data_IF_872562048446
#
_entry.id   IF_872562048446
#
_cell.length_a   1.000
_cell.length_b   1.000
_cell.length_c   1.000
_cell.angle_alpha   90.00
_cell.angle_beta   90.00
_cell.angle_gamma   90.00
#
_symmetry.space_group_name_H-M   'P 1'
#
loop_
_entity.id
_entity.type
_entity.pdbx_description
1 polymer ?
#
# COMPACT_ATOMS: atom_id res chain seq x y z
N UNK A 1 -9.96 -17.90 -26.46
CA UNK A 1 -10.40 -16.51 -25.85
C UNK A 1 -8.86 -16.69 -25.25
N UNK A 2 -8.43 -14.94 -25.42
CA UNK A 2 -7.49 -14.04 -25.61
C UNK A 2 -7.69 -14.02 -23.99
N UNK A 3 -7.00 -14.72 -22.77
CA UNK A 3 -6.87 -13.94 -21.45
C UNK A 3 -6.21 -12.82 -21.47
N UNK A 4 -6.95 -11.41 -21.47
CA UNK A 4 -6.22 -10.39 -21.21
C UNK A 4 -5.92 -10.68 -19.41
N UNK A 5 -4.54 -10.52 -19.43
CA UNK A 5 -4.14 -10.20 -18.05
C UNK A 5 -4.64 -8.31 -17.97
N UNK A 6 -5.69 -8.32 -16.97
CA UNK A 6 -6.14 -6.92 -16.97
C UNK A 6 -4.64 -6.31 -15.92
N UNK A 7 -3.54 -5.89 -16.48
CA UNK A 7 -2.11 -5.54 -15.89
C UNK A 7 -2.66 -3.97 -15.45
N UNK A 8 -1.81 -3.54 -13.78
CA UNK A 8 -2.10 -2.51 -13.14
C UNK A 8 -1.44 -1.01 -14.48
N UNK A 9 -2.21 -0.25 -14.43
CA UNK A 9 -1.35 0.73 -15.45
C UNK A 9 -1.77 1.88 -15.01
N UNK A 10 -0.80 3.00 -14.86
CA UNK A 10 -0.84 4.04 -13.83
C UNK A 10 -2.15 4.77 -14.21
N UNK A 11 -2.90 5.66 -13.87
CA UNK A 11 -4.07 6.16 -13.48
C UNK A 11 -4.24 7.13 -14.66
N UNK A 12 -5.19 7.66 -15.64
CA UNK A 12 -5.31 8.48 -16.50
C UNK A 12 -5.01 9.77 -16.57
N UNK A 13 -3.73 10.45 -17.55
CA UNK A 13 -3.15 11.25 -16.93
C UNK A 13 -2.19 11.77 -16.27
N UNK A 14 -1.53 10.21 -15.01
CA UNK A 14 -0.88 10.15 -14.56
C UNK A 14 0.28 10.96 -15.09
N UNK A 15 1.41 11.88 -14.26
CA UNK A 15 2.52 12.02 -14.28
C UNK A 15 3.21 12.00 -13.43
N UNK A 16 4.56 11.72 -12.59
CA UNK A 16 5.48 11.56 -12.16
C UNK A 16 5.38 13.09 -11.18
N UNK A 17 5.73 12.54 -9.74
CA UNK A 17 5.54 14.34 -8.78
C UNK A 17 6.78 14.76 -9.64
N UNK A 18 6.71 16.09 -9.26
CA UNK A 18 7.83 16.95 -9.74
C UNK A 18 8.06 18.30 -8.88
N UNK A 19 8.52 18.25 -7.52
CA UNK A 19 8.96 19.31 -6.73
C UNK A 19 10.07 20.08 -6.34
N UNK A 20 10.14 21.09 -6.19
CA UNK A 20 11.56 21.69 -5.61
C UNK A 20 11.85 21.79 -4.41
N UNK A 21 13.32 21.19 -4.14
CA UNK A 21 13.83 20.71 -2.86
C UNK A 21 13.62 21.79 -1.99
N UNK A 22 13.27 21.91 -0.46
CA UNK A 22 13.05 22.90 -0.31
C UNK A 22 14.11 22.66 1.33
N UNK A 23 15.26 23.93 1.14
CA UNK A 23 16.84 23.67 1.86
C UNK A 23 16.18 23.33 3.53
N UNK A 24 15.41 24.14 3.56
CA UNK A 24 15.41 24.28 5.06
C UNK A 24 14.89 22.31 5.92
N UNK A 25 14.96 21.28 5.17
CA UNK A 25 14.14 19.82 5.51
C UNK A 25 15.22 19.50 4.48
N UNK A 26 16.12 19.85 3.03
CA UNK A 26 17.09 18.61 2.85
C UNK A 26 18.14 19.04 3.79
N UNK A 27 18.24 20.35 4.90
CA UNK A 27 19.74 20.06 5.54
C UNK A 27 19.19 19.47 6.81
N UNK A 28 18.13 18.51 6.99
CA UNK A 28 18.11 17.68 7.72
C UNK A 28 18.62 16.18 7.62
N UNK A 29 19.00 16.06 6.36
CA UNK A 29 19.44 14.64 6.32
C UNK A 29 20.26 15.47 4.67
N UNK A 30 21.79 14.99 5.70
CA UNK A 30 22.89 15.36 4.31
C UNK A 30 23.90 14.05 3.73
N UNK A 31 22.85 13.63 2.71
CA UNK A 31 23.53 12.73 2.36
C UNK A 31 24.60 12.46 1.39
N UNK A 32 25.63 12.29 1.50
CA UNK A 32 27.23 12.21 0.53
C UNK A 32 26.90 11.89 -1.14
N UNK A 33 26.18 11.11 -1.13
CA UNK A 33 25.83 10.05 -2.50
C UNK A 33 24.57 10.63 -3.16
N UNK A 34 23.75 11.44 -2.59
CA UNK A 34 22.90 12.87 -3.12
C UNK A 34 21.67 11.44 -3.64
N UNK A 35 21.50 10.40 -3.06
CA UNK A 35 20.58 9.51 -3.70
C UNK A 35 20.00 8.54 -2.81
N UNK A 36 18.28 8.90 -2.85
CA UNK A 36 17.49 7.72 -1.97
C UNK A 36 17.10 6.58 -2.00
N UNK A 37 17.76 5.24 -2.13
CA UNK A 37 17.36 4.24 -2.44
C UNK A 37 16.11 3.49 -1.75
N UNK A 38 14.86 3.41 -2.24
CA UNK A 38 13.78 2.65 -1.84
C UNK A 38 13.40 0.78 -1.91
N UNK A 39 13.62 0.49 -0.68
CA UNK A 39 13.51 -1.07 -1.58
C UNK A 39 11.70 -1.27 -1.47
N UNK A 40 11.36 -2.21 -2.77
CA UNK A 40 10.05 -2.41 -2.90
C UNK A 40 9.84 -3.36 -3.36
N UNK A 41 8.44 -4.51 -3.05
CA UNK A 41 8.42 -5.92 -3.76
C UNK A 41 7.12 -5.56 -4.77
N UNK A 42 7.11 -5.26 -5.62
CA UNK A 42 5.79 -5.34 -6.87
C UNK A 42 6.07 -6.51 -7.23
N UNK A 43 4.58 -7.41 -7.40
CA UNK A 43 3.19 -5.92 -7.70
C UNK A 43 2.46 -6.28 -6.84
N UNK A 44 2.58 -4.71 -6.23
CA UNK A 44 1.56 -4.58 -4.93
C UNK A 44 0.55 -3.46 -5.35
N UNK A 45 -0.39 -3.38 -6.26
CA UNK A 45 -1.36 -2.19 -6.52
C UNK A 45 -2.21 -2.19 -5.78
N UNK A 46 -2.21 -0.72 -5.27
CA UNK A 46 -1.62 0.51 -6.16
C UNK A 46 -0.72 1.20 -5.24
N UNK A 47 -0.13 0.60 -4.26
CA UNK A 47 1.16 0.69 -3.54
C UNK A 47 2.60 1.00 -4.71
N UNK A 48 3.13 -0.22 -5.22
CA UNK A 48 3.94 -0.52 -6.11
C UNK A 48 3.26 -1.41 -7.31
N UNK A 49 3.65 -1.04 -8.23
CA UNK A 49 3.84 -2.19 -9.31
C UNK A 49 4.63 -2.20 -10.80
N UNK A 50 4.68 -3.01 -11.97
CA UNK A 50 5.51 -2.56 -12.92
C UNK A 50 4.51 -1.66 -13.76
N UNK A 51 5.04 -0.80 -14.62
CA UNK A 51 4.38 -0.40 -15.82
C UNK A 51 4.31 -0.80 -16.78
N UNK A 52 3.93 -0.74 -18.38
CA UNK A 52 4.55 -1.65 -19.49
C UNK A 52 5.86 -1.66 -19.63
N UNK A 53 6.66 -0.70 -19.54
CA UNK A 53 8.07 0.10 -19.49
C UNK A 53 9.07 -1.04 -18.75
N UNK A 54 8.24 -1.53 -17.37
CA UNK A 54 9.14 -1.93 -16.24
C UNK A 54 9.41 -1.06 -15.72
N UNK A 55 8.74 -0.13 -15.27
CA UNK A 55 9.20 0.96 -14.65
C UNK A 55 8.68 0.72 -13.23
N UNK A 56 8.78 0.99 -11.67
CA UNK A 56 8.17 0.90 -10.92
C UNK A 56 7.27 2.22 -10.37
N UNK A 57 6.16 1.62 -10.73
CA UNK A 57 5.41 3.24 -10.26
C UNK A 57 4.48 2.89 -9.17
N UNK A 58 3.60 3.66 -8.51
CA UNK A 58 2.50 3.23 -7.69
C UNK A 58 2.26 4.61 -6.36
N UNK A 59 1.47 4.74 -5.27
CA UNK A 59 1.14 5.64 -4.70
C UNK A 59 2.49 5.59 -3.61
N UNK A 60 2.90 4.63 -3.27
CA UNK A 60 3.92 4.77 -2.47
C UNK A 60 5.53 4.77 -2.73
N UNK A 61 5.47 5.06 -4.40
CA UNK A 61 6.46 5.55 -5.62
C UNK A 61 6.59 7.41 -5.57
N UNK A 62 5.27 7.20 -5.84
CA UNK A 62 5.12 8.86 -6.18
C UNK A 62 5.37 9.58 -4.78
N UNK A 63 5.01 9.07 -3.60
CA UNK A 63 4.74 9.82 -2.40
C UNK A 63 6.66 9.81 -1.78
N UNK A 64 7.61 8.77 -2.39
CA UNK A 64 8.64 8.47 -2.83
C UNK A 64 9.24 9.62 -2.99
N UNK A 65 8.79 9.77 -4.28
CA UNK A 65 9.79 10.72 -5.11
C UNK A 65 9.48 12.51 -5.15
N UNK A 66 8.09 12.31 -4.38
CA UNK A 66 7.99 13.64 -3.55
C UNK A 66 9.12 13.77 -2.48
N UNK A 67 8.53 13.06 -1.68
CA UNK A 67 10.21 13.44 -0.53
C UNK A 67 11.54 13.62 -0.97
N UNK A 68 11.87 12.88 -1.84
CA UNK A 68 13.26 12.86 -2.38
C UNK A 68 13.85 13.99 -3.38
N UNK A 69 12.41 14.72 -3.74
CA UNK A 69 12.70 16.13 -5.03
C UNK A 69 12.96 16.99 -3.42
N UNK A 70 12.01 16.92 -2.35
CA UNK A 70 12.25 17.97 -1.20
C UNK A 70 13.51 17.53 -0.61
N UNK A 71 13.44 16.45 -0.30
CA UNK A 71 15.67 16.27 0.52
C UNK A 71 16.26 16.82 -0.55
N UNK A 72 15.86 17.39 -2.15
CA UNK A 72 17.08 17.39 -2.73
C UNK A 72 17.74 16.11 -3.53
N UNK A 73 17.28 14.67 -3.25
CA UNK A 73 18.01 13.63 -3.53
C UNK A 73 17.12 12.85 -4.80
N UNK A 74 18.10 12.75 -5.83
CA UNK A 74 17.84 11.55 -6.82
C UNK A 74 17.22 10.03 -6.23
N UNK A 75 15.46 10.02 -6.39
CA UNK A 75 15.02 8.59 -6.06
C UNK A 75 15.38 7.50 -6.95
N UNK A 76 15.28 6.08 -6.51
CA UNK A 76 16.10 5.18 -6.51
C UNK A 76 15.06 3.93 -6.20
N UNK A 77 14.00 3.41 -7.01
CA UNK A 77 13.28 2.30 -6.41
C UNK A 77 14.51 1.44 -6.67
N UNK A 78 14.41 0.38 -5.60
CA UNK A 78 15.34 -0.73 -5.97
C UNK A 78 13.97 -2.58 -5.74
N UNK A 79 13.60 -2.96 -6.91
CA UNK A 79 13.07 -4.63 -6.68
C UNK A 79 14.45 -5.44 -5.60
N UNK A 80 13.11 -5.71 -4.64
CA UNK A 80 13.65 -6.57 -3.77
C UNK A 80 12.70 -7.43 -3.22
N UNK A 81 12.83 -8.83 -3.06
CA UNK A 81 11.94 -9.70 -2.20
C UNK A 81 11.45 -9.37 -1.02
N UNK A 82 10.44 -9.16 -0.56
CA UNK A 82 9.37 -8.34 0.17
C UNK A 82 10.20 -9.15 1.61
N UNK A 83 10.80 -10.61 2.03
CA UNK A 83 11.45 -10.52 3.41
C UNK A 83 13.08 -10.25 3.49
N UNK A 84 13.51 -9.34 2.14
CA UNK A 84 15.12 -9.09 1.94
C UNK A 84 15.07 -7.56 1.99
N UNK A 85 13.76 -6.83 2.33
CA UNK A 85 13.92 -5.54 2.27
C UNK A 85 13.88 -4.84 3.90
N UNK A 86 13.91 -5.23 4.74
CA UNK A 86 14.16 -4.57 6.24
C UNK A 86 15.62 -5.01 6.51
N UNK A 87 15.78 -6.39 5.80
CA UNK A 87 17.36 -6.77 6.11
C UNK A 87 18.51 -5.58 5.41
N UNK A 88 18.35 -5.59 4.14
CA UNK A 88 18.67 -4.41 3.33
C UNK A 88 18.53 -2.99 4.25
N UNK A 89 17.67 -2.47 4.49
CA UNK A 89 17.57 -1.33 5.24
C UNK A 89 18.77 -1.13 6.51
N UNK A 90 18.63 -2.48 7.12
CA UNK A 90 19.29 -2.46 8.35
C UNK A 90 20.84 -2.23 8.45
N UNK A 91 20.99 -3.04 7.36
CA UNK A 91 22.49 -3.25 6.87
C UNK A 91 22.87 -1.93 6.30
N UNK A 92 21.80 -0.99 5.48
CA UNK A 92 22.65 0.36 4.65
C UNK A 92 22.61 -0.07 3.60
N UNK A 93 22.39 -0.89 2.75
CA UNK A 93 22.10 -1.35 1.57
C UNK A 93 21.58 -0.80 0.73
N UNK A 94 20.02 -0.29 1.69
CA UNK A 94 18.99 0.85 1.04
C UNK A 94 18.79 1.17 2.11
N UNK A 95 18.34 2.62 1.69
CA UNK A 95 18.23 3.53 2.54
C UNK A 95 16.71 3.70 3.18
N UNK A 96 15.26 3.09 3.00
CA UNK A 96 14.32 3.30 3.22
C UNK A 96 13.75 1.97 2.63
N UNK A 97 12.30 1.58 3.52
CA UNK A 97 11.72 0.36 2.94
C UNK A 97 10.22 1.10 2.91
N UNK A 98 10.07 1.07 1.35
CA UNK A 98 8.71 1.27 0.63
C UNK A 98 7.88 0.52 0.19
N UNK A 99 6.89 -0.91 1.21
CA UNK A 99 6.56 -1.77 0.50
C UNK A 99 4.88 -2.11 0.99
N UNK A 100 4.23 -1.15 1.23
CA UNK A 100 3.16 -1.28 2.40
C UNK A 100 3.47 -2.16 3.66
N UNK A 101 4.75 -1.40 3.99
CA UNK A 101 4.63 -2.42 5.51
C UNK A 101 4.26 -1.60 7.05
N UNK A 102 3.26 -2.75 7.34
CA UNK A 102 2.67 -2.66 8.46
C UNK A 102 2.98 -2.07 9.91
N UNK A 103 3.45 -0.88 10.35
CA UNK A 103 3.90 -0.30 11.42
C UNK A 103 3.42 -0.85 12.74
N UNK A 104 4.53 -2.03 13.11
CA UNK A 104 4.35 -2.72 14.28
C UNK A 104 5.25 -2.73 15.75
N UNK A 105 5.17 -3.19 16.91
CA UNK A 105 5.93 -3.43 18.08
C UNK A 105 7.05 -4.15 17.70
N UNK A 106 6.88 -5.21 16.95
CA UNK A 106 7.71 -6.02 16.58
C UNK A 106 8.68 -5.84 15.75
N UNK A 107 8.65 -5.12 14.52
CA UNK A 107 9.73 -4.14 13.54
C UNK A 107 10.01 -2.76 14.20
N UNK A 108 9.68 -1.97 15.36
CA UNK A 108 9.92 -1.00 15.59
C UNK A 108 10.82 -1.30 16.54
N UNK A 109 11.53 -2.37 17.23
CA UNK A 109 12.55 -3.08 17.74
C UNK A 109 13.82 -2.45 17.02
N UNK A 110 14.05 -2.63 15.53
CA UNK A 110 15.17 -2.41 14.85
C UNK A 110 14.92 -1.30 13.96
N UNK A 111 13.66 -0.84 13.48
CA UNK A 111 13.26 0.30 12.82
C UNK A 111 12.58 1.25 13.18
N UNK A 112 12.44 2.73 12.65
CA UNK A 112 11.45 3.58 12.69
C UNK A 112 10.55 3.53 11.67
N UNK A 113 9.10 4.00 11.95
CA UNK A 113 8.60 3.80 10.62
C UNK A 113 7.58 5.19 10.36
N UNK A 114 8.03 5.81 9.40
CA UNK A 114 7.06 7.33 8.77
C UNK A 114 5.79 6.84 8.49
N UNK A 115 4.71 6.93 9.44
CA UNK A 115 3.55 6.75 8.98
C UNK A 115 2.62 7.39 7.89
N UNK A 116 2.62 7.15 7.11
CA UNK A 116 1.54 7.70 5.40
C UNK A 116 0.94 7.57 5.12
N UNK A 117 -0.32 6.24 5.96
CA UNK A 117 -1.48 5.98 5.52
C UNK A 117 -2.27 5.12 6.31
N UNK A 118 -3.42 4.89 6.94
CA UNK A 118 -4.31 3.98 7.74
C UNK A 118 -4.63 3.22 6.60
N UNK A 119 -4.45 1.74 6.68
CA UNK A 119 -5.19 0.95 5.49
C UNK A 119 -5.65 -0.16 6.54
N UNK A 120 -6.81 -0.78 6.16
CA UNK A 120 -7.62 -2.10 6.86
C UNK A 120 -7.42 -3.00 6.07
N UNK A 121 -8.59 -3.69 6.28
CA UNK A 121 -9.03 -4.68 5.61
C UNK A 121 -10.38 -4.61 4.67
N UNK A 122 -10.80 -4.57 3.54
CA UNK A 122 -12.23 -4.27 3.12
C UNK A 122 -12.21 -5.23 1.90
N UNK A 123 -13.62 -5.55 2.32
CA UNK A 123 -14.03 -6.40 0.80
C UNK A 123 -14.65 -5.34 -0.28
N UNK A 124 -14.47 -6.76 -1.69
CA UNK A 124 -15.59 -5.92 -2.98
C UNK A 124 -16.16 -7.19 -2.71
N UNK A 125 -17.38 -6.76 -3.90
CA UNK A 125 -18.50 -7.48 -4.48
C UNK A 125 -18.89 -7.67 -5.83
N UNK A 126 -19.36 -8.32 -6.30
CA UNK A 126 -19.90 -8.67 -7.55
C UNK A 126 -20.82 -7.71 -7.60
N UNK A 127 -21.62 -6.61 -8.95
CA UNK A 127 -22.15 -5.87 -8.82
C UNK A 127 -23.40 -6.46 -8.99
N UNK A 128 -23.48 -7.36 -9.81
CA UNK A 128 -24.54 -8.23 -10.31
C UNK A 128 -24.98 -9.80 -9.80
N UNK A 129 -24.15 -9.69 -8.53
CA UNK A 129 -24.67 -10.89 -7.70
C UNK A 129 -25.45 -11.45 -6.74
N UNK A 130 -25.69 -12.79 -6.95
CA UNK A 130 -27.02 -12.78 -6.59
C UNK A 130 -27.07 -13.51 -5.07
N UNK A 131 -26.00 -14.21 -4.11
CA UNK A 131 -25.93 -13.84 -2.96
C UNK A 131 -25.21 -12.46 -2.65
N UNK A 132 -26.33 -12.42 -1.24
CA UNK A 132 -25.82 -11.26 -0.29
C UNK A 132 -24.33 -11.59 0.26
N UNK A 133 -23.82 -10.58 0.45
CA UNK A 133 -22.23 -10.46 1.04
C UNK A 133 -22.39 -9.55 2.49
N UNK A 134 -22.14 -10.51 3.01
CA UNK A 134 -21.73 -9.38 4.80
C UNK A 134 -20.66 -10.06 5.36
N UNK A 135 -19.36 -8.96 5.47
CA UNK A 135 -18.36 -9.63 5.62
C UNK A 135 -17.89 -10.00 6.82
N UNK A 136 -19.24 -9.50 7.78
CA UNK A 136 -19.26 -10.12 9.42
C UNK A 136 -19.53 -11.35 9.25
N UNK A 137 -20.84 -12.09 8.59
CA UNK A 137 -21.02 -13.09 8.66
C UNK A 137 -21.52 -13.75 6.97
N UNK A 138 -19.87 -14.38 7.09
CA UNK A 138 -20.15 -14.86 5.15
C UNK A 138 -20.08 -16.32 5.36
N UNK A 139 -21.02 -16.97 5.95
CA UNK A 139 -21.12 -18.47 5.64
C UNK A 139 -21.47 -18.41 4.70
N UNK A 140 -21.59 -19.42 4.11
CA UNK A 140 -21.74 -19.75 2.73
C UNK A 140 -21.64 -19.37 1.10
N UNK A 141 -20.59 -18.39 1.56
CA UNK A 141 -19.60 -17.03 0.46
C UNK A 141 -18.23 -18.64 -0.11
N UNK A 142 -18.36 -17.95 -0.94
CA UNK A 142 -17.21 -18.27 -1.89
C UNK A 142 -15.68 -16.80 -2.13
N UNK A 143 -14.81 -17.08 -1.63
CA UNK A 143 -14.32 -15.33 -0.78
C UNK A 143 -12.77 -15.26 -1.53
N UNK A 144 -12.34 -14.95 -2.33
CA UNK A 144 -11.11 -14.57 -3.19
C UNK A 144 -10.45 -13.89 -2.06
N UNK A 145 -9.01 -14.40 -2.16
CA UNK A 145 -7.83 -13.48 -1.79
C UNK A 145 -6.65 -13.70 -2.06
N UNK A 146 -5.45 -12.93 -1.99
CA UNK A 146 -4.23 -13.23 -1.96
C UNK A 146 -3.56 -14.06 -0.73
N UNK A 147 -2.61 -14.93 -0.97
CA UNK A 147 -2.19 -15.74 -0.78
C UNK A 147 -0.83 -15.06 0.69
N UNK A 148 -0.74 -15.74 1.59
CA UNK A 148 -0.03 -15.08 2.77
C UNK A 148 -0.22 -13.79 3.25
N UNK A 149 -1.04 -13.20 3.02
CA UNK A 149 -1.89 -11.99 3.10
C UNK A 149 -2.54 -11.90 4.65
N UNK A 150 -2.53 -10.26 5.07
CA UNK A 150 -3.56 -10.11 6.26
C UNK A 150 -5.25 -10.86 6.02
N UNK A 151 -5.65 -10.29 4.87
CA UNK A 151 -6.71 -11.35 4.53
C UNK A 151 -7.12 -12.35 4.48
N UNK A 152 -6.19 -13.33 3.89
CA UNK A 152 -6.22 -14.70 3.93
C UNK A 152 -6.03 -15.14 5.76
N UNK A 153 -5.00 -14.81 6.26
CA UNK A 153 -4.77 -14.87 7.99
C UNK A 153 -5.46 -14.79 8.80
N UNK A 154 -5.72 -13.85 8.68
CA UNK A 154 -6.20 -13.01 10.09
C UNK A 154 -7.93 -13.24 10.12
N UNK A 155 -8.41 -12.81 8.52
CA UNK A 155 -9.83 -12.31 8.42
C UNK A 155 -10.63 -13.45 7.75
N UNK A 156 -9.98 -14.19 6.33
CA UNK A 156 -11.27 -15.36 5.89
C UNK A 156 -11.10 -16.43 6.87
N UNK A 157 -9.61 -16.89 6.89
CA UNK A 157 -9.30 -18.40 7.58
C UNK A 157 -10.16 -18.30 8.94
N UNK A 158 -10.16 -17.23 10.00
CA UNK A 158 -10.89 -17.19 10.86
C UNK A 158 -12.59 -17.54 11.49
N UNK A 159 -12.56 -16.34 10.01
CA UNK A 159 -14.24 -16.58 9.82
C UNK A 159 -14.64 -18.00 9.31
N UNK A 160 -13.81 -18.82 8.44
CA UNK A 160 -14.23 -20.27 8.35
C UNK A 160 -14.21 -20.90 9.33
N UNK A 161 -13.30 -20.91 9.86
CA UNK A 161 -13.99 -21.98 11.56
C UNK A 161 -14.76 -21.56 12.02
N UNK A 162 -15.00 -19.67 12.42
CA UNK A 162 -16.26 -20.14 12.92
C UNK A 162 -17.58 -20.28 12.26
N UNK A 163 -18.12 -20.16 10.82
CA UNK A 163 -18.51 -20.71 10.12
C UNK A 163 -18.10 -22.50 10.19
N UNK A 164 -17.89 -23.14 10.72
CA UNK A 164 -18.01 -24.10 10.71
C UNK A 164 -17.22 -24.84 9.24
N UNK A 165 -16.83 -24.25 8.88
CA UNK A 165 -16.08 -24.90 7.53
C UNK A 165 -16.95 -24.29 6.11
N UNK A 166 -18.14 -23.69 6.51
CA UNK A 166 -18.96 -23.11 5.30
C UNK A 166 -18.36 -21.97 5.07
N UNK A 167 -17.52 -22.24 4.69
CA UNK A 167 -16.77 -20.65 3.65
C UNK A 167 -16.03 -21.25 2.77
N UNK A 168 -15.91 -21.12 1.30
CA UNK A 168 -14.45 -21.56 0.60
C UNK A 168 -13.79 -20.15 0.52
N UNK A 169 -12.61 -20.57 0.36
CA UNK A 169 -11.64 -19.64 0.36
C UNK A 169 -10.87 -20.03 -1.08
N UNK A 170 -10.97 -19.21 -1.74
CA UNK A 170 -9.64 -19.12 -3.23
C UNK A 170 -9.12 -18.17 -2.93
N UNK A 171 -7.46 -19.01 -2.75
CA UNK A 171 -6.29 -18.39 -2.81
C UNK A 171 -5.33 -18.18 -3.88
N UNK A 172 -5.14 -16.85 -4.02
CA UNK A 172 -4.20 -16.64 -5.83
C UNK A 172 -2.72 -15.89 -4.64
N UNK A 173 -1.66 -16.40 -5.90
CA UNK A 173 -0.39 -15.44 -5.97
C UNK A 173 -0.90 -13.95 -6.09
N UNK A 174 -1.47 -13.27 -6.41
CA UNK A 174 -1.83 -11.89 -7.11
C UNK A 174 -2.95 -11.45 -6.33
N UNK A 175 -3.24 -10.20 -5.99
CA UNK A 175 -4.73 -9.47 -5.68
C UNK A 175 -4.92 -9.22 -7.08
N UNK A 176 -4.52 -8.85 -7.99
CA UNK A 176 -5.59 -9.31 -9.82
C UNK A 176 -6.09 -10.24 -10.12
N UNK A 177 -5.23 -11.25 -9.20
CA UNK A 177 -6.11 -12.68 -9.84
C UNK A 177 -7.06 -13.04 -8.71
N UNK A 178 -7.27 -12.63 -7.83
CA UNK A 178 -8.88 -12.74 -6.80
C UNK A 178 -9.60 -11.73 -7.10
N UNK A 179 -9.44 -10.50 -7.41
CA UNK A 179 -10.51 -9.52 -8.42
C UNK A 179 -10.92 -10.12 -9.29
N UNK A 180 -10.13 -10.90 -10.33
CA UNK A 180 -10.53 -11.52 -11.36
C UNK A 180 -11.60 -12.79 -11.13
N UNK A 181 -11.08 -13.13 -10.25
CA UNK A 181 -12.03 -14.35 -9.86
C UNK A 181 -13.46 -13.63 -9.13
N UNK A 182 -13.57 -12.44 -8.85
CA UNK A 182 -14.95 -12.30 -8.38
C UNK A 182 -15.91 -11.49 -9.74
N UNK A 183 -14.63 -10.80 -10.24
CA UNK A 183 -15.41 -9.96 -11.88
C UNK A 183 -16.17 -11.66 -12.81
N UNK A 184 -15.10 -12.63 -12.57
CA UNK A 184 -15.97 -13.57 -13.66
C UNK A 184 -17.21 -14.69 -12.94
N UNK A 185 -16.98 -14.18 -11.72
CA UNK A 185 -17.94 -15.08 -10.93
C UNK A 185 -17.58 -16.33 -10.75
N UNK A 186 -16.79 -16.81 -10.19
CA UNK A 186 -15.67 -17.71 -9.42
C UNK A 186 -15.82 -17.80 -8.40
N UNK A 187 -15.99 -16.35 -7.54
CA UNK A 187 -15.91 -15.99 -6.05
C UNK A 187 -17.07 -15.41 -5.99
N UNK A 188 -17.89 -15.30 -4.77
CA UNK A 188 -18.89 -13.91 -4.47
C UNK A 188 -18.36 -12.81 -4.15
N UNK A 189 -16.97 -12.43 -3.33
CA UNK A 189 -16.44 -11.39 -2.93
C UNK A 189 -14.88 -11.41 -3.10
N UNK A 190 -13.91 -10.52 -2.76
CA UNK A 190 -12.90 -10.44 -2.61
C UNK A 190 -12.43 -9.77 -1.01
N UNK A 191 -11.25 -10.09 -0.30
CA UNK A 191 -10.93 -9.60 1.15
C UNK A 191 -9.38 -9.48 0.72
N UNK A 192 -9.28 -8.16 0.81
CA UNK A 192 -8.12 -7.40 0.40
C UNK A 192 -7.72 -6.29 1.50
N UNK A 193 -6.41 -5.68 1.42
CA UNK A 193 -6.13 -4.06 2.04
C UNK A 193 -7.38 -2.83 1.64
N UNK A 194 -7.21 -2.25 2.02
CA UNK A 194 -8.30 -1.35 1.58
C UNK A 194 -8.13 -0.64 0.35
N UNK A 195 -6.93 -0.16 0.61
CA UNK A 195 -6.49 0.66 -1.14
C UNK A 195 -6.52 -0.56 -2.36
N UNK A 196 -6.40 -1.72 -1.68
CA UNK A 196 -6.14 -2.78 -2.95
C UNK A 196 -7.99 -3.15 -3.49
N UNK A 197 -8.52 -3.12 -2.43
CA UNK A 197 -9.72 -3.53 -2.63
C UNK A 197 -10.50 -2.34 -3.70
N UNK A 198 -10.37 -1.12 -3.22
CA UNK A 198 -10.40 -0.17 -3.61
C UNK A 198 -10.14 0.26 -5.13
N UNK A 199 -8.64 -0.26 -5.73
CA UNK A 199 -8.30 0.11 -6.86
C UNK A 199 -8.86 -1.07 -7.74
N UNK A 200 -8.95 -2.46 -7.17
CA UNK A 200 -9.96 -3.35 -7.99
C UNK A 200 -11.11 -3.25 -8.52
N UNK A 201 -12.17 -2.05 -7.85
CA UNK A 201 -13.30 -1.77 -7.99
C UNK A 201 -13.07 -0.50 -9.20
N UNK A 202 -11.87 0.28 -8.98
CA UNK A 202 -12.23 1.39 -9.61
C UNK A 202 -11.90 0.71 -10.97
N UNK A 203 -11.11 0.13 -11.23
CA UNK A 203 -10.32 -0.57 -12.27
C UNK A 203 -11.87 -1.87 -13.01
N UNK A 204 -12.53 -2.22 -12.24
CA UNK A 204 -13.85 -3.49 -12.76
C UNK A 204 -14.55 -3.08 -13.93
N UNK A 205 -14.71 -1.61 -14.15
CA UNK A 205 -15.84 -1.13 -14.96
C UNK A 205 -17.14 -1.31 -14.65
N UNK A 206 -17.55 -1.35 -13.49
CA UNK A 206 -18.56 -1.18 -12.69
C UNK A 206 -18.93 -2.42 -12.41
N UNK A 207 -18.36 -3.17 -12.70
CA UNK A 207 -18.21 -5.03 -12.15
C UNK A 207 -18.48 -5.35 -10.79
N UNK A 208 -17.78 -5.08 -10.25
CA UNK A 208 -17.31 -4.67 -8.64
C UNK A 208 -17.69 -3.00 -7.60
N UNK A 209 -17.79 -3.60 -6.80
CA UNK A 209 -18.54 -2.76 -5.56
C UNK A 209 -18.02 -2.90 -4.14
N UNK A 210 -17.00 -1.77 -3.48
CA UNK A 210 -16.83 -1.87 -2.11
C UNK A 210 -18.14 -2.44 -1.25
N UNK A 211 -18.25 -3.29 -0.32
CA UNK A 211 -18.97 -3.78 0.68
C UNK A 211 -18.55 -4.25 2.13
N UNK A 212 -18.99 -3.55 3.00
CA UNK A 212 -19.21 -2.86 4.01
C UNK A 212 -17.75 -2.06 4.61
N UNK A 213 -17.49 -1.95 5.94
CA UNK A 213 -16.72 -0.52 6.30
C UNK A 213 -15.24 -1.31 6.26
N UNK A 214 -14.05 -0.50 6.69
CA UNK A 214 -12.88 -0.89 6.25
C UNK A 214 -12.55 -1.36 7.99
N UNK A 215 -11.94 -2.45 8.18
CA UNK A 215 -11.95 -3.26 9.84
C UNK A 215 -10.25 -3.23 9.54
N UNK A 216 -10.21 -3.25 10.79
CA UNK A 216 -8.45 -3.85 11.66
C UNK A 216 -7.53 -2.75 11.19
N UNK A 217 -8.23 -1.75 11.09
CA UNK A 217 -6.88 -0.68 10.80
C UNK A 217 -5.76 -0.55 11.01
N UNK A 218 -4.77 -0.28 10.55
CA UNK A 218 -3.49 -0.16 10.69
C UNK A 218 -2.62 0.83 10.39
N UNK A 219 -1.45 1.61 11.04
CA UNK A 219 -0.94 2.59 9.85
C UNK A 219 0.09 1.73 8.81
N UNK A 220 0.35 2.00 7.88
CA UNK A 220 1.59 2.14 6.93
C UNK A 220 3.12 2.62 7.17
N UNK A 221 3.85 2.37 7.07
CA UNK A 221 4.55 3.47 7.30
C UNK A 221 6.02 3.04 6.55
N UNK A 222 6.99 4.10 5.75
CA UNK A 222 8.20 3.89 5.80
C UNK A 222 9.28 3.23 6.43
N UNK A 223 10.10 2.66 6.07
CA UNK A 223 10.95 1.74 7.47
C UNK A 223 12.08 2.44 7.16
N UNK A 224 13.20 2.99 8.33
CA UNK A 224 14.21 3.71 7.95
C UNK A 224 15.07 2.80 9.24
N UNK A 225 16.15 3.15 9.26
CA UNK A 225 16.85 1.94 10.78
C UNK A 225 16.13 2.73 11.73
N UNK A 226 16.58 2.20 12.64
CA UNK A 226 16.44 3.20 14.43
C UNK A 226 17.22 3.96 14.74
N UNK A 227 16.53 4.99 14.88
CA UNK A 227 17.08 6.28 15.37
C UNK A 227 17.99 7.33 14.15
N UNK A 228 18.10 7.00 12.99
CA UNK A 228 18.50 7.32 11.91
C UNK A 228 18.04 8.78 11.63
N UNK A 229 18.83 9.43 11.19
CA UNK A 229 18.00 10.74 10.50
C UNK A 229 17.47 11.30 9.29
N UNK A 230 17.47 9.58 8.81
CA UNK A 230 16.28 10.22 7.30
C UNK A 230 14.79 10.22 7.96
N UNK A 231 14.81 9.42 9.54
CA UNK A 231 13.80 9.65 9.97
C UNK A 231 12.73 10.84 9.87
N UNK A 232 13.42 11.69 10.87
CA UNK A 232 12.79 13.38 11.18
C UNK A 232 12.90 13.94 9.55
N UNK A 233 13.55 13.83 8.70
CA UNK A 233 13.70 14.37 7.36
C UNK A 233 12.98 13.77 6.60
N UNK A 234 12.59 12.86 6.47
CA UNK A 234 11.11 12.01 5.80
C UNK A 234 10.37 12.64 6.44
N UNK A 235 9.82 12.31 7.58
CA UNK A 235 8.76 12.78 8.39
C UNK A 235 8.52 14.43 7.96
N UNK A 236 9.81 15.54 8.18
CA UNK A 236 9.38 16.87 7.67
C UNK A 236 9.14 16.91 6.00
N UNK A 237 9.35 16.26 5.43
CA UNK A 237 9.05 16.11 3.85
C UNK A 237 7.55 15.55 3.47
N UNK A 238 7.26 15.13 4.56
CA UNK A 238 5.76 14.26 4.13
C UNK A 238 5.01 15.35 5.22
N UNK A 239 5.22 16.23 6.17
CA UNK A 239 4.68 17.16 6.19
C UNK A 239 4.31 18.07 6.07
N UNK A 240 5.18 18.51 4.62
CA UNK A 240 5.58 20.00 3.77
C UNK A 240 4.08 19.49 2.98
N UNK A 241 4.72 17.93 2.52
CA UNK A 241 3.47 17.27 1.61
C UNK A 241 1.95 17.55 2.00
N UNK A 242 2.34 17.45 3.32
CA UNK A 242 0.71 17.63 3.72
C UNK A 242 0.01 18.88 3.60
N UNK A 243 0.65 19.64 4.05
CA UNK A 243 0.54 21.28 4.40
C UNK A 243 0.13 21.77 2.81
N UNK A 244 1.03 21.78 1.64
CA UNK A 244 0.83 22.41 0.44
C UNK A 244 -0.58 21.40 -0.05
N UNK A 245 -0.84 20.60 0.15
CA UNK A 245 -2.02 19.21 -0.57
C UNK A 245 -1.56 18.51 -1.30
N UNK A 246 -0.29 18.63 -1.29
CA UNK A 246 0.34 17.47 -2.68
C UNK A 246 0.28 15.92 -2.04
N UNK A 247 0.41 15.95 -0.84
CA UNK A 247 0.37 14.73 -0.10
C UNK A 247 -1.31 13.76 -0.70
N UNK A 248 -2.24 14.77 -0.67
CA UNK A 248 -3.74 14.44 -0.86
C UNK A 248 -4.28 14.23 -2.07
N UNK A 249 -3.51 15.07 -2.76
CA UNK A 249 -3.48 14.75 -4.23
C UNK A 249 -3.02 13.89 -5.17
N UNK A 250 -1.78 13.28 -4.45
CA UNK A 250 -1.11 12.17 -4.76
C UNK A 250 -2.10 11.06 -4.75
N UNK A 251 -2.76 11.53 -3.42
CA UNK A 251 -3.56 9.84 -2.76
C UNK A 251 -5.08 10.08 -3.71
N UNK A 252 -5.66 11.36 -3.71
CA UNK A 252 -6.71 10.78 -4.62
C UNK A 252 -6.32 10.58 -6.21
N UNK A 253 -4.91 11.20 -6.63
CA UNK A 253 -5.04 10.50 -7.98
C UNK A 253 -4.85 9.01 -8.26
N UNK A 254 -4.46 8.04 -6.88
CA UNK A 254 -4.44 6.73 -6.93
C UNK A 254 -5.84 6.30 -6.36
N UNK A 255 -6.91 7.18 -6.06
CA UNK A 255 -8.43 6.66 -5.49
C UNK A 255 -7.95 6.28 -4.51
N UNK A 256 -7.53 7.06 -3.70
CA UNK A 256 -7.39 6.51 -2.17
C UNK A 256 -8.02 8.29 -1.41
N UNK A 257 -9.01 7.50 -0.55
CA UNK A 257 -9.56 8.72 -0.05
C UNK A 257 -9.74 8.74 1.41
N UNK A 258 -10.23 7.52 1.99
CA UNK A 258 -10.07 7.27 3.62
C UNK A 258 -8.94 6.65 3.52
N UNK A 259 -8.38 6.80 5.07
CA UNK A 259 -6.95 6.85 5.84
C UNK A 259 -5.92 7.48 5.66
N UNK A 260 -6.23 8.87 5.16
CA UNK A 260 -5.55 9.73 5.12
C UNK A 260 -4.45 10.21 6.34
N UNK A 261 -3.59 10.47 6.40
CA UNK A 261 -2.81 11.09 7.48
C UNK A 261 -2.79 12.23 7.85
N UNK A 262 -3.22 13.00 9.00
CA UNK A 262 -3.20 14.53 9.30
C UNK A 262 -1.97 15.26 9.32
N UNK A 263 -0.90 14.71 10.12
CA UNK A 263 0.29 14.76 10.12
C UNK A 263 1.33 13.84 10.21
N UNK A 264 2.70 13.69 9.38
CA UNK A 264 4.07 12.83 9.79
C UNK A 264 3.62 12.32 10.87
N UNK A 265 3.75 11.33 11.30
CA UNK A 265 4.31 10.34 12.41
C UNK A 265 5.39 9.70 12.73
N UNK A 266 6.24 9.30 13.55
CA UNK A 266 7.09 7.94 13.72
C UNK A 266 6.72 7.05 14.71
N UNK A 267 6.41 6.27 14.32
CA UNK A 267 6.04 5.44 15.41
C UNK A 267 4.84 5.54 15.88
N UNK A 268 3.92 5.74 15.50
CA UNK A 268 2.77 6.50 15.56
C UNK A 268 2.59 7.70 16.58
N UNK A 269 3.65 8.43 16.76
CA UNK A 269 3.89 9.55 17.75
C UNK A 269 4.10 10.82 16.33
N UNK A 270 3.75 12.15 16.97
CA UNK A 270 3.75 13.50 16.21
C UNK A 270 5.22 13.32 16.61
N UNK A 271 6.14 14.07 15.32
CA UNK A 271 7.68 14.06 15.19
C UNK A 271 7.27 15.63 15.80
N UNK A 272 7.00 16.39 16.54
CA UNK A 272 7.03 17.52 17.36
C UNK A 272 6.84 17.77 18.89
N UNK A 273 7.07 16.37 19.02
CA UNK A 273 6.52 16.29 20.16
C UNK A 273 7.78 15.72 21.31
#
# INVERSE_FOLDING_TARGET
GCVTNVESSTPDGWEEPRLDKVPEIAALYDDADGVLTAGTNPPFAPFEFKDPDGAIVGVEMDMMKAIADILGLEFQPVEQDFSMILPAVQSGQIDIGASGFTDNQERRKNFDFIDHLYAGIQWAERTDGIKRVDPSNPCGLTVAVQRTTVSETDDVIPKKDACGGDLRILSYDTSDNAALAVIMGRADAMSADSPVSSWAVNRSDGKMRMVGDMFDAAPYGFAVPKDSKLGPAVAAALNHLIETGEYQKILERWGISDGLVEEAMINERPVND
#
